data_IF_234265672316
#
_entry.id   IF_234265672316
#
_cell.length_a   1.000
_cell.length_b   1.000
_cell.length_c   1.000
_cell.angle_alpha   90.00
_cell.angle_beta   90.00
_cell.angle_gamma   90.00
#
_symmetry.space_group_name_H-M   'P 1'
#
loop_
_entity.id
_entity.type
_entity.pdbx_description
1 polymer ?
#
# COMPACT_ATOMS: atom_id res chain seq x y z
N UNK A 1 -7.75 36.48 -18.11
CA UNK A 1 -6.19 36.39 -18.30
C UNK A 1 -5.92 36.88 -19.99
N UNK A 2 -4.76 37.71 -19.54
CA UNK A 2 -4.14 38.65 -21.30
C UNK A 2 -3.10 37.77 -21.53
N UNK A 3 -2.97 37.84 -22.70
CA UNK A 3 -1.79 37.61 -23.49
C UNK A 3 -0.54 37.83 -22.82
N UNK A 4 0.34 36.89 -22.23
CA UNK A 4 1.43 37.07 -21.81
C UNK A 4 1.43 36.53 -19.98
N UNK A 5 0.25 36.50 -19.81
CA UNK A 5 0.16 35.82 -18.22
C UNK A 5 0.66 33.98 -17.95
N UNK A 6 1.61 34.26 -17.57
CA UNK A 6 1.61 32.86 -17.18
C UNK A 6 0.45 32.14 -16.08
N UNK A 7 -0.17 30.43 -16.58
CA UNK A 7 -1.04 30.29 -15.54
C UNK A 7 -0.66 28.37 -15.56
N UNK A 8 -0.65 28.42 -14.41
CA UNK A 8 -0.52 27.09 -14.01
C UNK A 8 -1.75 26.31 -13.75
N UNK A 9 -1.86 24.69 -14.69
CA UNK A 9 -2.87 23.91 -14.66
C UNK A 9 -2.72 22.65 -13.79
N UNK A 10 -3.91 21.97 -13.53
CA UNK A 10 -3.90 20.99 -12.92
C UNK A 10 -4.57 20.34 -13.73
N UNK A 11 -4.11 19.25 -14.22
CA UNK A 11 -4.40 18.22 -14.91
C UNK A 11 -4.77 17.01 -14.39
N UNK A 12 -6.05 16.45 -14.16
CA UNK A 12 -6.55 15.24 -13.41
C UNK A 12 -6.38 14.04 -14.22
N UNK A 13 -5.02 13.25 -13.51
CA UNK A 13 -4.80 11.87 -13.81
C UNK A 13 -5.54 10.94 -14.01
N UNK A 14 -6.70 10.76 -14.65
CA UNK A 14 -7.92 9.80 -14.10
C UNK A 14 -7.88 9.18 -12.83
N UNK A 15 -8.62 7.94 -13.41
CA UNK A 15 -8.89 7.43 -11.56
C UNK A 15 -8.29 6.24 -12.20
N UNK A 16 -7.36 5.51 -10.51
CA UNK A 16 -6.42 4.55 -10.23
C UNK A 16 -6.98 4.06 -9.35
N UNK A 17 -7.61 2.24 -9.83
CA UNK A 17 -7.87 1.61 -8.22
C UNK A 17 -5.96 1.09 -7.51
N UNK A 18 -6.17 1.23 -6.27
CA UNK A 18 -4.77 1.07 -5.71
C UNK A 18 -5.27 -0.19 -4.35
N UNK A 19 -4.62 -1.08 -4.22
CA UNK A 19 -4.79 -1.62 -2.66
C UNK A 19 -4.07 -1.02 -1.63
N UNK A 20 -5.04 -0.66 -0.60
CA UNK A 20 -4.38 -0.86 0.57
C UNK A 20 -4.24 -2.05 1.89
N UNK A 21 -3.15 -2.06 2.53
CA UNK A 21 -3.36 -2.40 3.71
C UNK A 21 -3.22 -1.36 5.06
N UNK A 22 -3.17 -1.93 6.06
CA UNK A 22 -2.71 -1.33 7.60
C UNK A 22 -1.39 -1.20 7.00
N UNK A 23 -0.93 -0.15 8.02
CA UNK A 23 0.77 -0.10 7.92
C UNK A 23 1.07 -1.14 8.65
N UNK A 24 0.65 -1.20 10.10
CA UNK A 24 1.03 -1.98 11.51
C UNK A 24 0.94 -3.59 10.57
N UNK A 25 0.32 -4.65 9.19
CA UNK A 25 0.23 -5.50 8.64
C UNK A 25 1.83 -5.32 7.90
N UNK A 26 2.35 -4.64 7.64
CA UNK A 26 3.70 -4.50 6.50
C UNK A 26 5.08 -4.71 7.57
N UNK A 27 5.72 -5.89 7.48
CA UNK A 27 7.25 -5.96 7.70
C UNK A 27 8.02 -5.54 6.89
N UNK A 28 9.09 -5.11 7.83
CA UNK A 28 10.45 -4.91 6.57
C UNK A 28 11.65 -5.97 7.25
N UNK A 29 12.04 -6.37 6.24
CA UNK A 29 13.59 -7.35 6.61
C UNK A 29 14.50 -6.86 5.36
N UNK A 30 15.45 -5.65 5.65
CA UNK A 30 16.47 -5.52 5.22
C UNK A 30 16.23 -4.76 3.64
N UNK A 31 15.65 -5.11 2.71
CA UNK A 31 14.89 -4.41 1.71
C UNK A 31 13.98 -4.70 0.98
N UNK A 32 13.41 -6.04 1.85
CA UNK A 32 12.12 -6.73 1.11
C UNK A 32 11.30 -6.22 2.28
N UNK A 33 9.68 -5.94 1.58
CA UNK A 33 8.70 -5.67 2.03
C UNK A 33 7.85 -6.77 1.76
N UNK A 34 7.25 -6.74 2.81
CA UNK A 34 6.26 -8.57 3.06
C UNK A 34 5.10 -8.30 3.75
N UNK A 35 4.15 -8.90 3.99
CA UNK A 35 2.88 -8.98 4.75
C UNK A 35 2.61 -10.66 4.92
N UNK A 36 1.97 -11.03 5.60
CA UNK A 36 1.62 -12.17 5.86
C UNK A 36 0.02 -12.47 5.83
N UNK A 37 -0.38 -13.23 4.43
CA UNK A 37 -1.39 -13.78 3.87
C UNK A 37 -2.07 -15.10 4.36
N UNK A 38 -3.39 -15.05 5.08
CA UNK A 38 -3.66 -16.36 5.47
C UNK A 38 -4.09 -17.20 3.65
N UNK A 39 -3.09 -18.44 4.16
CA UNK A 39 -4.03 -19.06 2.97
C UNK A 39 -4.14 -20.50 3.47
N UNK A 40 -5.73 -21.03 2.77
CA UNK A 40 -6.26 -22.54 3.79
C UNK A 40 -5.88 -22.43 5.17
N UNK A 41 -5.85 -21.87 5.69
CA UNK A 41 -6.25 -21.11 7.35
C UNK A 41 -4.47 -21.34 8.03
N UNK A 42 -3.83 -21.15 7.28
CA UNK A 42 -1.99 -20.61 7.48
C UNK A 42 -1.41 -19.30 6.98
N UNK A 43 -0.89 -18.85 8.17
CA UNK A 43 -0.62 -17.74 7.78
C UNK A 43 0.93 -17.77 6.86
N UNK A 44 1.19 -17.15 5.61
CA UNK A 44 2.02 -17.63 4.80
C UNK A 44 2.60 -16.23 4.52
N UNK A 45 4.09 -16.16 4.25
CA UNK A 45 4.65 -14.86 4.16
C UNK A 45 4.60 -14.55 2.42
N UNK A 46 4.41 -13.52 1.78
CA UNK A 46 4.25 -13.14 0.77
C UNK A 46 4.83 -11.41 0.69
N UNK A 47 5.71 -11.26 -0.29
CA UNK A 47 6.54 -10.21 -0.82
C UNK A 47 5.96 -9.27 -1.31
N UNK A 48 6.06 -7.93 -1.12
CA UNK A 48 5.05 -7.05 -1.53
C UNK A 48 6.25 -5.63 -2.14
N UNK A 49 5.36 -5.19 -3.47
CA UNK A 49 6.13 -3.90 -3.46
C UNK A 49 5.17 -2.72 -2.81
N UNK A 50 5.63 -1.68 -2.32
CA UNK A 50 5.19 -0.48 -1.46
C UNK A 50 4.99 1.01 -2.24
N UNK A 51 3.99 1.36 -2.67
CA UNK A 51 3.86 2.39 -3.21
C UNK A 51 4.00 3.83 -2.73
N UNK A 52 4.09 4.55 -3.63
CA UNK A 52 4.44 6.12 -2.94
C UNK A 52 3.54 6.85 -2.30
N UNK A 53 2.15 7.02 -2.48
CA UNK A 53 1.35 7.32 -1.54
C UNK A 53 0.68 5.87 -0.68
N UNK A 54 0.85 7.01 0.53
CA UNK A 54 -0.01 6.13 2.12
C UNK A 54 -1.14 6.74 2.40
N UNK A 55 -2.15 6.21 2.57
CA UNK A 55 -3.26 6.96 3.58
C UNK A 55 -2.59 7.00 4.85
N UNK A 56 -3.40 7.40 5.81
CA UNK A 56 -2.82 7.55 7.03
C UNK A 56 -2.98 6.61 7.82
N UNK A 57 -2.35 5.58 8.13
CA UNK A 57 -2.34 4.66 8.72
C UNK A 57 -2.27 3.31 7.67
N UNK A 58 -2.57 3.54 6.53
CA UNK A 58 -2.42 2.32 5.48
C UNK A 58 -1.26 2.48 4.55
N UNK A 59 -1.01 1.60 3.97
CA UNK A 59 0.44 1.41 3.17
C UNK A 59 -0.44 0.81 1.47
N UNK A 60 -0.11 1.57 0.41
CA UNK A 60 -0.30 0.91 -0.94
C UNK A 60 0.24 -0.01 -1.33
N UNK A 61 -0.06 -0.77 -1.86
CA UNK A 61 0.27 -2.01 -2.52
C UNK A 61 0.22 -1.57 -3.94
N UNK A 62 1.81 -2.10 -5.01
CA UNK A 62 1.23 -2.01 -6.14
C UNK A 62 1.55 -3.42 -6.67
N UNK A 63 2.10 -3.86 -6.07
CA UNK A 63 2.41 -5.59 -6.83
C UNK A 63 2.69 -6.87 -5.41
N UNK A 64 2.19 -8.06 -5.66
CA UNK A 64 2.04 -8.78 -4.87
C UNK A 64 0.89 -9.50 -3.72
N UNK A 65 -0.01 -8.70 -3.59
CA UNK A 65 -1.31 -9.21 -3.24
C UNK A 65 -2.55 -9.03 -4.56
N UNK A 66 -3.71 -9.75 -4.33
CA UNK A 66 -4.75 -9.80 -5.38
C UNK A 66 -5.75 -8.98 -3.96
N UNK A 67 -6.93 -8.52 -4.79
CA UNK A 67 -8.08 -8.14 -4.18
C UNK A 67 -8.40 -9.63 -3.43
N UNK A 68 -9.38 -9.33 -2.07
CA UNK A 68 -9.77 -10.63 -1.60
C UNK A 68 -8.77 -11.43 -0.78
N UNK A 69 -7.10 -10.58 -0.73
CA UNK A 69 -6.27 -11.54 -0.39
C UNK A 69 -6.66 -11.18 1.29
N UNK A 70 -6.51 -12.32 2.70
CA UNK A 70 -6.62 -11.94 3.99
C UNK A 70 -5.48 -11.49 4.47
N UNK A 71 -5.41 -10.15 5.32
CA UNK A 71 -4.08 -10.15 5.99
C UNK A 71 -3.95 -10.62 7.23
N UNK A 72 -2.65 -11.27 7.76
CA UNK A 72 -2.88 -11.24 9.25
C UNK A 72 -2.15 -10.06 9.83
N UNK A 73 -2.97 -9.31 10.36
CA UNK A 73 -2.13 -8.37 11.53
C UNK A 73 -1.98 -8.46 12.79
N UNK A 74 -0.10 -8.82 13.12
CA UNK A 74 0.27 -8.58 14.05
C UNK A 74 0.03 -8.18 15.25
N UNK A 75 -0.42 -9.01 16.38
CA UNK A 75 -0.44 -7.96 17.51
C UNK A 75 0.35 -7.53 18.18
N UNK A 76 1.23 -6.34 18.06
CA UNK A 76 2.58 -5.93 18.82
C UNK A 76 1.62 -5.74 20.13
N UNK A 77 2.00 -7.05 21.11
CA UNK A 77 2.00 -6.54 22.59
C UNK A 77 3.51 -5.43 23.21
N UNK A 78 2.90 -4.61 23.26
CA UNK A 78 4.25 -3.56 24.04
C UNK A 78 4.45 -4.35 24.83
N UNK A 79 5.67 -4.87 25.07
CA UNK A 79 6.42 -5.16 26.89
C UNK A 79 6.82 -4.01 27.51
#
# INVERSE_FOLDING_TARGET
LLPGMYARLLIPAGNIEKLYVPASSVSHSGQLDFVNVLIDGQSQRRFVRLGVESKSGFASIISGLTDGDIIVIPIHLKK
#
